data_IF_010029087966
#
_entry.id   IF_010029087966
#
_cell.length_a   1.000
_cell.length_b   1.000
_cell.length_c   1.000
_cell.angle_alpha   90.00
_cell.angle_beta   90.00
_cell.angle_gamma   90.00
#
_symmetry.space_group_name_H-M   'P 1'
#
loop_
_entity.id
_entity.type
_entity.pdbx_description
1 polymer ?
#
# COMPACT_ATOMS: atom_id res chain seq x y z
N UNK A 1 5.10 -16.20 -26.17
CA UNK A 1 6.42 -17.09 -25.63
C UNK A 1 7.23 -17.81 -26.03
N UNK A 2 8.18 -19.00 -25.51
CA UNK A 2 9.17 -19.68 -25.77
C UNK A 2 8.89 -20.73 -25.83
N UNK A 3 9.72 -22.12 -26.15
CA UNK A 3 9.07 -23.29 -26.19
C UNK A 3 8.81 -23.62 -25.26
N UNK A 4 9.35 -23.20 -23.75
CA UNK A 4 8.12 -23.24 -22.17
C UNK A 4 7.65 -22.67 -22.04
N UNK A 5 6.71 -21.72 -22.79
CA UNK A 5 5.63 -21.65 -22.49
C UNK A 5 6.07 -20.22 -21.93
N UNK A 6 6.89 -19.63 -21.56
CA UNK A 6 7.31 -18.51 -20.85
C UNK A 6 6.80 -17.21 -21.59
N UNK A 7 6.46 -15.97 -20.99
CA UNK A 7 6.35 -15.27 -21.44
C UNK A 7 7.46 -14.32 -21.91
N UNK A 8 7.89 -13.79 -23.54
CA UNK A 8 9.17 -13.32 -23.58
C UNK A 8 8.83 -12.21 -24.83
N UNK A 9 8.04 -11.59 -24.74
CA UNK A 9 7.48 -10.17 -25.15
C UNK A 9 6.18 -9.98 -24.57
N UNK A 10 5.64 -8.99 -24.22
CA UNK A 10 4.03 -8.07 -23.98
C UNK A 10 3.64 -6.81 -24.70
N UNK A 11 2.76 -6.73 -24.74
CA UNK A 11 3.09 -5.07 -25.79
C UNK A 11 1.53 -4.71 -25.36
N UNK A 12 1.63 -3.44 -24.89
CA UNK A 12 0.59 -2.57 -24.09
C UNK A 12 0.03 -1.26 -25.02
N UNK A 13 -0.95 -1.08 -25.72
CA UNK A 13 -1.20 -0.29 -26.35
C UNK A 13 -1.96 0.96 -25.64
N UNK A 14 -0.57 2.45 -25.83
CA UNK A 14 -1.29 3.31 -25.31
C UNK A 14 -2.08 4.50 -25.66
N UNK A 15 -1.78 5.07 -26.77
CA UNK A 15 -2.58 5.79 -27.73
C UNK A 15 -1.89 5.68 -29.53
N UNK A 16 -2.72 6.29 -30.25
CA UNK A 16 -2.37 6.35 -31.55
C UNK A 16 -0.79 6.35 -31.60
N UNK A 17 0.35 5.27 -31.97
CA UNK A 17 1.44 5.35 -32.71
C UNK A 17 2.35 5.18 -31.49
N UNK A 18 2.11 4.69 -30.16
CA UNK A 18 3.27 4.23 -29.12
C UNK A 18 2.71 3.49 -28.10
N UNK A 19 3.59 2.29 -28.66
CA UNK A 19 3.28 1.02 -27.65
C UNK A 19 4.19 0.31 -26.91
N UNK A 20 4.29 0.49 -25.60
CA UNK A 20 4.97 0.00 -24.48
C UNK A 20 5.11 -1.37 -25.00
N UNK A 21 6.36 -1.64 -25.07
CA UNK A 21 7.05 -3.36 -25.13
C UNK A 21 7.63 -3.78 -24.15
N UNK A 22 7.25 -4.46 -23.47
CA UNK A 22 8.66 -5.46 -22.51
C UNK A 22 8.78 -6.91 -23.42
N UNK A 23 10.26 -6.70 -22.89
CA UNK A 23 10.68 -8.32 -23.28
C UNK A 23 11.69 -8.75 -22.33
N UNK A 24 11.07 -9.92 -22.07
CA UNK A 24 11.82 -10.74 -21.28
C UNK A 24 13.06 -11.72 -21.92
N UNK A 25 14.09 -12.40 -20.79
CA UNK A 25 14.67 -13.31 -21.49
C UNK A 25 15.05 -14.58 -20.51
N UNK A 26 14.89 -16.11 -20.25
CA UNK A 26 15.56 -16.72 -18.97
C UNK A 26 16.74 -17.56 -19.50
N UNK A 27 17.04 -17.78 -18.14
CA UNK A 27 18.06 -18.68 -18.02
C UNK A 27 17.46 -20.51 -18.37
N UNK A 28 18.45 -21.15 -17.88
CA UNK A 28 18.64 -22.60 -18.43
C UNK A 28 17.51 -23.15 -17.14
N UNK A 29 17.13 -22.43 -15.91
CA UNK A 29 16.57 -23.26 -15.24
C UNK A 29 15.06 -22.28 -14.93
N UNK A 30 14.89 -21.35 -15.74
CA UNK A 30 13.84 -20.67 -15.90
C UNK A 30 13.68 -19.45 -15.35
N UNK A 31 14.77 -19.28 -14.87
CA UNK A 31 14.55 -17.95 -13.93
C UNK A 31 15.11 -16.75 -15.18
N UNK A 32 14.34 -15.75 -14.96
CA UNK A 32 14.08 -14.33 -15.81
C UNK A 32 15.92 -13.88 -15.83
N UNK A 33 16.31 -13.47 -16.70
CA UNK A 33 17.47 -13.21 -17.25
C UNK A 33 17.87 -11.62 -17.14
N UNK A 34 17.06 -11.47 -18.37
CA UNK A 34 16.53 -9.91 -18.65
C UNK A 34 15.44 -9.50 -18.56
N UNK A 35 15.55 -8.46 -18.74
CA UNK A 35 14.18 -7.45 -18.91
C UNK A 35 14.30 -5.83 -19.18
N UNK A 36 13.39 -5.46 -20.24
CA UNK A 36 13.54 -4.51 -20.82
C UNK A 36 11.97 -3.81 -21.26
N UNK A 37 12.27 -2.68 -21.10
CA UNK A 37 11.09 -1.49 -21.26
C UNK A 37 11.40 -0.66 -22.27
N UNK A 38 10.26 -0.55 -23.55
CA UNK A 38 10.74 0.63 -24.74
C UNK A 38 8.95 0.60 -24.82
N UNK A 39 9.39 2.49 -24.69
CA UNK A 39 7.62 2.94 -25.42
C UNK A 39 8.38 3.58 -26.62
N UNK A 40 7.83 2.90 -27.75
CA UNK A 40 7.77 3.42 -29.09
C UNK A 40 9.66 2.90 -29.42
N UNK A 41 10.58 3.61 -30.32
CA UNK A 41 11.94 3.29 -30.16
C UNK A 41 12.24 3.61 -29.01
N UNK A 42 12.18 4.19 -28.26
CA UNK A 42 12.79 4.33 -26.45
C UNK A 42 13.04 3.56 -25.53
N UNK A 43 14.54 3.03 -25.58
CA UNK A 43 14.16 2.00 -24.39
C UNK A 43 14.37 3.21 -22.65
N UNK A 44 13.56 2.57 -21.92
CA UNK A 44 12.89 3.19 -20.43
C UNK A 44 13.99 2.56 -19.73
N UNK A 45 13.79 1.36 -19.72
CA UNK A 45 14.50 0.75 -18.51
C UNK A 45 15.13 -1.07 -19.23
N UNK A 46 16.35 -0.97 -19.08
CA UNK A 46 16.85 -2.19 -19.53
C UNK A 46 18.07 -2.99 -18.07
N UNK A 47 17.25 -4.08 -17.76
CA UNK A 47 17.99 -4.79 -16.60
C UNK A 47 18.34 -6.24 -16.76
N UNK A 48 19.94 -6.94 -16.33
CA UNK A 48 20.08 -8.06 -16.25
C UNK A 48 19.59 -8.84 -14.60
N UNK A 49 19.62 -9.91 -14.66
CA UNK A 49 19.52 -10.78 -13.46
C UNK A 49 20.39 -11.53 -13.06
N UNK A 50 21.21 -11.93 -12.03
CA UNK A 50 22.00 -12.92 -12.05
C UNK A 50 21.37 -13.86 -10.63
N UNK A 51 21.78 -15.24 -10.16
CA UNK A 51 20.72 -15.94 -9.34
C UNK A 51 22.18 -16.95 -9.22
N UNK A 52 22.06 -17.45 -8.13
CA UNK A 52 22.75 -18.52 -7.42
C UNK A 52 22.22 -19.65 -7.75
N UNK A 53 23.01 -20.98 -6.90
CA UNK A 53 22.74 -22.39 -7.42
C UNK A 53 21.74 -22.60 -6.93
N UNK A 54 21.07 -22.26 -5.82
CA UNK A 54 19.75 -22.40 -5.58
C UNK A 54 18.19 -21.69 -6.18
N UNK A 55 18.75 -20.88 -7.42
CA UNK A 55 17.76 -19.86 -8.13
C UNK A 55 17.44 -18.54 -7.03
N UNK A 56 18.19 -18.39 -6.37
CA UNK A 56 18.27 -17.08 -5.12
C UNK A 56 18.71 -15.96 -6.47
N UNK A 57 18.05 -14.65 -6.24
CA UNK A 57 18.14 -13.43 -7.02
C UNK A 57 19.79 -12.95 -6.28
N UNK A 58 20.72 -12.67 -6.93
CA UNK A 58 22.01 -11.94 -6.19
C UNK A 58 22.53 -10.74 -6.64
N UNK A 59 21.75 -10.65 -8.01
CA UNK A 59 22.80 -9.08 -8.46
C UNK A 59 21.70 -8.66 -9.86
N UNK A 60 21.30 -7.33 -9.54
CA UNK A 60 20.40 -7.05 -10.78
C UNK A 60 21.80 -5.68 -11.41
N UNK A 61 21.79 -5.45 -12.56
CA UNK A 61 22.63 -4.85 -13.27
C UNK A 61 21.30 -4.13 -14.30
N UNK A 62 21.93 -2.68 -14.55
CA UNK A 62 21.73 -1.87 -15.31
C UNK A 62 21.96 -1.71 -17.14
N UNK A 63 21.50 -1.45 -18.04
CA UNK A 63 21.89 -1.37 -19.84
C UNK A 63 23.92 -1.34 -20.09
N UNK A 64 24.00 -1.07 -18.46
CA UNK A 64 25.57 -0.56 -19.42
C UNK A 64 26.23 -1.87 -18.12
N UNK A 65 25.65 -2.91 -17.60
CA UNK A 65 26.11 -3.73 -16.71
C UNK A 65 26.93 -3.61 -15.51
N UNK A 66 26.52 -2.20 -15.33
CA UNK A 66 26.63 -1.56 -14.14
C UNK A 66 25.78 -2.09 -12.92
N UNK A 67 26.66 -2.77 -11.47
CA UNK A 67 25.34 -3.14 -10.55
C UNK A 67 24.73 -2.62 -10.16
N UNK A 68 23.03 -2.48 -10.04
CA UNK A 68 22.16 -1.69 -9.66
C UNK A 68 21.61 -2.12 -7.91
N UNK A 69 21.51 -3.27 -7.93
CA UNK A 69 21.77 -4.16 -6.61
C UNK A 69 22.42 -5.62 -6.44
N UNK A 70 22.67 -5.49 -5.48
CA UNK A 70 23.14 -6.86 -4.35
C UNK A 70 22.54 -7.55 -3.70
N UNK A 71 22.59 -9.01 -3.42
CA UNK A 71 21.66 -9.36 -2.48
C UNK A 71 22.46 -10.37 -2.06
N UNK A 72 22.64 -11.11 -0.92
CA UNK A 72 22.98 -11.79 0.23
C UNK A 72 22.20 -12.58 1.55
N UNK A 73 22.62 -13.80 1.32
CA UNK A 73 21.14 -14.94 1.98
C UNK A 73 22.17 -15.16 3.27
N UNK A 74 21.70 -15.86 4.31
CA UNK A 74 22.10 -16.67 5.45
C UNK A 74 22.59 -17.91 4.95
N UNK A 75 22.69 -18.74 6.29
CA UNK A 75 22.98 -20.06 5.79
C UNK A 75 20.95 -20.83 5.58
N UNK A 76 20.02 -20.16 6.86
CA UNK A 76 18.83 -20.65 6.56
C UNK A 76 17.95 -20.34 5.27
N UNK A 77 18.52 -19.91 4.08
CA UNK A 77 17.90 -18.94 3.15
C UNK A 77 17.26 -17.03 3.12
N UNK A 78 17.66 -16.76 4.48
CA UNK A 78 17.11 -15.69 4.26
C UNK A 78 18.10 -14.58 3.58
N UNK A 79 17.36 -13.54 3.38
CA UNK A 79 17.92 -12.18 2.82
C UNK A 79 18.51 -11.40 4.02
N UNK A 80 20.17 -11.64 3.83
CA UNK A 80 20.69 -11.10 5.16
C UNK A 80 21.46 -9.66 4.63
N UNK A 81 21.49 -9.39 3.13
CA UNK A 81 21.68 -8.13 3.14
C UNK A 81 21.84 -7.73 1.43
N UNK A 82 21.24 -6.27 1.62
CA UNK A 82 21.27 -6.15 0.44
C UNK A 82 21.65 -4.56 0.12
N UNK A 83 23.06 -4.51 -0.94
CA UNK A 83 23.64 -3.42 -1.39
C UNK A 83 23.19 -2.61 -2.72
N UNK A 84 22.76 -1.12 -2.63
CA UNK A 84 22.28 -0.31 -3.95
C UNK A 84 23.91 0.21 -4.77
N UNK A 85 23.45 0.08 -6.08
CA UNK A 85 24.37 1.33 -6.65
C UNK A 85 25.01 2.51 -5.64
N UNK A 86 23.86 3.34 -5.49
CA UNK A 86 24.08 4.59 -4.24
C UNK A 86 24.74 4.26 -3.58
N UNK A 87 25.54 3.09 -2.80
CA UNK A 87 26.36 2.93 -1.49
C UNK A 87 25.45 2.58 -0.61
N UNK A 88 23.77 2.58 -0.83
CA UNK A 88 22.73 2.36 0.74
C UNK A 88 23.17 0.60 0.89
N UNK A 89 23.23 0.43 2.17
CA UNK A 89 23.49 -0.94 2.29
C UNK A 89 22.48 -1.29 3.51
N UNK A 90 21.77 -2.34 3.05
CA UNK A 90 20.67 -2.84 4.11
C UNK A 90 21.53 -4.43 4.72
N UNK A 91 21.28 -4.78 5.92
CA UNK A 91 21.27 -5.71 6.72
C UNK A 91 20.20 -5.95 7.57
N UNK A 92 19.77 -7.69 7.66
CA UNK A 92 18.64 -8.04 8.37
C UNK A 92 19.34 -9.20 9.17
N UNK A 93 18.31 -9.22 10.53
CA UNK A 93 18.17 -10.13 11.31
C UNK A 93 17.21 -10.73 11.29
N UNK A 94 17.23 -12.16 11.88
CA UNK A 94 16.06 -12.94 12.36
C UNK A 94 16.54 -13.71 13.44
N UNK A 95 15.01 -14.39 14.07
CA UNK A 95 15.26 -15.19 14.84
C UNK A 95 15.28 -16.65 14.59
N UNK A 96 14.99 -17.32 15.41
CA UNK A 96 15.07 -19.24 15.01
C UNK A 96 13.54 -19.43 14.32
N UNK A 97 12.78 -18.73 14.26
CA UNK A 97 11.28 -18.57 13.80
C UNK A 97 11.66 -18.08 12.26
N UNK A 98 12.88 -17.53 11.92
CA UNK A 98 12.59 -16.93 10.42
C UNK A 98 11.93 -15.55 10.46
N UNK A 99 11.62 -14.80 12.17
CA UNK A 99 10.72 -13.57 12.07
C UNK A 99 11.76 -12.22 12.10
N UNK A 100 11.86 -11.39 11.03
CA UNK A 100 12.45 -10.19 11.20
C UNK A 100 12.53 -9.35 12.52
N UNK A 101 13.97 -9.85 13.29
CA UNK A 101 14.07 -8.50 14.63
C UNK A 101 14.45 -7.63 14.04
N UNK A 102 16.00 -7.93 12.96
CA UNK A 102 16.24 -5.93 13.19
C UNK A 102 16.76 -6.14 11.26
N UNK A 103 16.40 -4.31 10.83
CA UNK A 103 16.81 -4.03 9.68
C UNK A 103 17.64 -2.85 10.05
N UNK A 104 19.01 -2.86 9.48
CA UNK A 104 19.93 -1.95 9.46
C UNK A 104 20.28 -1.25 8.36
N UNK A 105 19.72 0.24 7.63
CA UNK A 105 20.47 0.62 6.85
C UNK A 105 21.55 1.52 7.13
N UNK A 106 22.45 1.70 5.95
CA UNK A 106 23.93 2.41 6.27
C UNK A 106 24.46 2.53 5.03
N UNK A 107 25.25 3.93 4.67
CA UNK A 107 25.99 4.06 3.98
C UNK A 107 27.59 4.38 4.26
N UNK A 108 28.28 4.86 3.42
CA UNK A 108 29.93 4.92 3.65
C UNK A 108 29.79 6.39 4.67
N UNK A 109 28.85 6.40 5.28
CA UNK A 109 28.69 7.79 5.82
C UNK A 109 28.82 7.35 7.55
N UNK A 110 28.19 6.14 7.45
CA UNK A 110 27.64 5.42 8.64
C UNK A 110 26.24 5.22 8.94
N UNK A 111 25.33 4.75 9.67
CA UNK A 111 23.99 4.48 9.71
C UNK A 111 23.47 5.63 9.77
N UNK A 112 22.05 4.95 8.65
CA UNK A 112 21.04 6.29 8.54
C UNK A 112 19.98 5.70 9.32
N UNK A 113 19.39 4.39 9.48
CA UNK A 113 18.29 3.84 10.27
C UNK A 113 18.17 2.87 10.70
N UNK A 114 17.92 2.88 11.73
CA UNK A 114 17.70 1.02 12.46
C UNK A 114 16.44 0.80 12.66
N UNK A 115 16.22 -0.48 12.71
CA UNK A 115 14.74 -1.15 12.85
C UNK A 115 14.76 -1.98 13.53
N UNK A 116 14.30 -2.15 14.77
CA UNK A 116 14.23 -3.35 15.59
C UNK A 116 12.57 -4.07 16.11
N UNK A 117 12.39 -5.08 16.06
CA UNK A 117 11.27 -5.72 16.11
C UNK A 117 10.74 -7.09 17.04
N UNK A 118 10.31 -7.19 18.16
CA UNK A 118 10.12 -8.27 19.24
C UNK A 118 8.63 -8.67 19.39
N UNK A 119 8.79 -9.89 19.61
CA UNK A 119 7.62 -10.90 19.46
C UNK A 119 6.69 -11.43 19.99
N UNK A 120 5.90 -11.70 20.44
CA UNK A 120 5.34 -12.35 21.43
C UNK A 120 5.32 -13.82 21.00
N UNK A 121 5.01 -14.73 22.09
CA UNK A 121 5.31 -16.06 22.12
C UNK A 121 4.45 -16.72 20.91
N UNK A 122 3.27 -16.30 20.45
CA UNK A 122 1.91 -16.55 19.67
C UNK A 122 2.39 -15.91 18.30
N UNK A 123 3.66 -15.29 18.20
CA UNK A 123 4.23 -15.04 16.90
C UNK A 123 3.68 -13.22 16.32
N UNK A 124 3.01 -13.00 17.46
CA UNK A 124 2.38 -11.35 17.02
C UNK A 124 2.90 -9.95 17.28
N UNK A 125 4.06 -9.12 16.93
CA UNK A 125 4.45 -8.14 17.08
C UNK A 125 4.70 -7.59 18.27
N UNK A 126 4.73 -7.65 19.16
CA UNK A 126 5.17 -7.28 20.73
C UNK A 126 5.57 -5.25 20.26
N UNK A 127 6.65 -5.02 19.71
CA UNK A 127 7.48 -3.92 19.65
C UNK A 127 7.74 -3.87 18.56
N UNK A 128 8.01 -2.76 18.31
CA UNK A 128 8.76 -2.35 16.92
C UNK A 128 9.69 -0.92 17.55
N UNK A 129 11.12 -0.63 17.57
CA UNK A 129 11.83 0.31 17.58
C UNK A 129 12.75 1.18 16.68
N UNK A 130 12.17 1.77 15.78
CA UNK A 130 12.78 2.79 14.82
C UNK A 130 13.77 4.10 15.24
N UNK A 131 15.01 4.00 14.64
CA UNK A 131 15.48 5.03 14.96
C UNK A 131 16.46 5.68 13.33
N UNK A 132 16.08 7.05 13.47
CA UNK A 132 16.81 7.50 12.09
C UNK A 132 17.46 8.31 12.33
N UNK A 133 18.53 8.73 11.49
CA UNK A 133 19.65 10.01 11.43
C UNK A 133 18.91 11.35 10.29
N UNK A 134 19.21 11.92 11.36
CA UNK A 134 18.93 13.04 10.20
C UNK A 134 20.20 13.84 9.35
N UNK A 135 19.87 14.33 8.27
CA UNK A 135 21.25 14.74 7.67
C UNK A 135 22.61 15.69 8.56
N UNK A 136 22.34 15.71 10.02
CA UNK A 136 23.08 16.47 10.97
C UNK A 136 24.01 15.25 11.60
N UNK A 137 23.75 14.56 12.10
CA UNK A 137 23.68 13.17 12.57
C UNK A 137 23.05 13.01 13.54
N UNK A 138 22.11 13.37 14.16
CA UNK A 138 21.26 13.89 14.94
C UNK A 138 20.10 12.32 15.09
N UNK A 139 19.86 11.61 15.67
CA UNK A 139 18.83 10.19 15.70
C UNK A 139 17.66 10.82 16.50
N UNK A 140 16.39 10.13 15.82
CA UNK A 140 15.38 10.33 16.74
C UNK A 140 15.19 8.64 16.55
N UNK A 141 14.57 8.53 18.13
CA UNK A 141 13.93 7.23 18.17
C UNK A 141 12.44 7.49 18.26
N UNK A 142 11.68 6.35 17.69
CA UNK A 142 10.62 6.33 17.84
C UNK A 142 9.99 4.50 18.12
N UNK A 143 9.13 4.43 19.33
CA UNK A 143 8.93 3.12 19.23
C UNK A 143 7.55 2.98 19.21
N UNK A 144 6.98 2.05 18.45
CA UNK A 144 5.30 1.05 18.86
C UNK A 144 4.91 0.14 19.79
N UNK A 145 4.43 -0.18 20.80
CA UNK A 145 3.80 -1.31 20.84
C UNK A 145 2.43 -1.33 20.96
N UNK A 146 2.02 -2.82 20.86
CA UNK A 146 0.82 -3.76 20.88
C UNK A 146 0.55 -4.23 21.80
N UNK A 147 -0.58 -4.29 22.10
CA UNK A 147 -1.23 -5.35 23.00
C UNK A 147 -2.73 -5.98 22.81
N UNK A 148 -2.64 -7.22 22.26
CA UNK A 148 -4.05 -8.42 21.93
C UNK A 148 -4.97 -8.80 23.14
N UNK A 149 -6.08 -9.07 22.65
CA UNK A 149 -7.19 -9.87 23.34
C UNK A 149 -6.53 -11.53 22.70
N UNK A 150 -7.17 -12.20 23.84
CA UNK A 150 -6.97 -13.86 23.81
C UNK A 150 -7.44 -14.15 22.35
N UNK A 151 -8.39 -13.62 21.51
CA UNK A 151 -8.67 -13.51 19.92
C UNK A 151 -7.56 -13.51 19.47
N UNK A 152 -6.42 -12.51 19.22
CA UNK A 152 -5.49 -12.30 18.55
C UNK A 152 -5.81 -10.73 17.90
N UNK A 153 -6.50 -9.97 18.60
CA UNK A 153 -7.08 -8.85 17.76
C UNK A 153 -6.70 -7.81 18.51
N UNK A 154 -5.58 -6.60 18.07
CA UNK A 154 -5.31 -5.61 18.38
C UNK A 154 -5.89 -4.52 19.64
N UNK A 155 -6.25 -4.46 20.97
CA UNK A 155 -6.85 -3.77 21.92
C UNK A 155 -5.64 -2.46 22.29
N UNK A 156 -4.12 -2.35 21.84
CA UNK A 156 -3.96 -1.28 21.92
C UNK A 156 -2.85 -1.12 21.12
N UNK A 157 -3.01 0.08 20.60
CA UNK A 157 -1.55 0.49 20.07
C UNK A 157 -1.03 1.96 20.90
N UNK A 158 0.55 1.41 21.28
CA UNK A 158 1.31 3.06 21.52
C UNK A 158 2.05 3.76 20.37
N UNK A 159 2.36 4.73 20.32
CA UNK A 159 3.31 5.25 19.37
C UNK A 159 3.95 6.42 20.29
N UNK A 160 5.40 6.80 20.34
CA UNK A 160 6.08 7.72 20.17
C UNK A 160 5.58 8.92 19.71
N UNK A 161 5.42 10.00 20.12
CA UNK A 161 4.76 11.40 19.69
C UNK A 161 3.39 11.60 19.21
N UNK A 162 2.92 10.49 19.78
CA UNK A 162 1.44 10.40 19.00
C UNK A 162 0.02 9.89 20.51
N UNK A 163 -0.47 9.87 20.55
CA UNK A 163 -1.95 9.30 21.45
C UNK A 163 -2.05 7.82 21.44
N UNK A 164 -2.19 7.59 22.23
CA UNK A 164 -2.16 5.76 22.51
C UNK A 164 -3.94 5.88 21.67
N UNK A 165 -3.59 4.67 20.69
CA UNK A 165 -4.98 4.10 20.14
C UNK A 165 -5.81 2.78 20.73
N UNK A 166 -6.70 2.57 21.35
CA UNK A 166 -7.15 1.67 21.89
C UNK A 166 -9.01 1.20 21.18
N UNK A 167 -8.66 -0.08 21.18
CA UNK A 167 -10.32 -0.71 20.14
C UNK A 167 -10.88 -1.66 20.76
N UNK A 168 -11.84 -1.68 20.53
CA UNK A 168 -13.11 -2.74 20.74
C UNK A 168 -13.81 -3.62 20.06
N UNK A 169 -14.42 -4.41 19.99
CA UNK A 169 -14.80 -5.79 18.85
C UNK A 169 -15.85 -5.76 19.34
N UNK A 170 -16.62 -6.23 18.43
CA UNK A 170 -18.18 -6.83 18.51
C UNK A 170 -17.92 -8.40 18.42
N UNK A 171 -18.86 -9.51 18.86
CA UNK A 171 -18.93 -10.53 18.69
C UNK A 171 -18.75 -11.64 17.15
N UNK A 172 -19.29 -10.51 16.25
CA UNK A 172 -18.54 -11.33 15.04
C UNK A 172 -17.05 -10.14 14.10
N UNK A 173 -16.40 -10.36 15.55
CA UNK A 173 -14.80 -9.36 15.14
C UNK A 173 -15.17 -8.33 14.87
N UNK A 174 -16.00 -7.35 14.20
CA UNK A 174 -15.85 -6.22 14.04
C UNK A 174 -15.58 -4.99 14.82
N UNK A 175 -14.82 -4.22 14.18
CA UNK A 175 -14.20 -2.81 15.46
C UNK A 175 -15.66 -2.13 15.63
N UNK A 176 -15.47 -2.45 17.00
CA UNK A 176 -16.97 -2.23 17.79
C UNK A 176 -16.92 -0.43 17.80
N UNK A 177 -15.63 0.26 18.62
CA UNK A 177 -15.12 1.28 19.02
C UNK A 177 -13.38 1.79 18.86
N UNK A 178 -12.88 2.68 18.65
CA UNK A 178 -11.85 3.13 18.83
C UNK A 178 -11.74 4.21 19.51
N UNK A 179 -10.88 4.27 20.31
CA UNK A 179 -10.25 5.89 21.05
C UNK A 179 -9.52 6.37 20.69
N UNK A 180 -9.16 7.75 20.82
CA UNK A 180 -7.40 8.33 20.13
C UNK A 180 -7.78 9.63 21.46
N UNK A 181 -6.91 9.82 22.65
CA UNK A 181 -7.31 11.06 23.28
C UNK A 181 -8.38 11.12 23.68
N UNK A 182 -8.98 12.45 23.03
CA UNK A 182 -10.25 12.77 23.89
C UNK A 182 -11.53 12.69 22.44
N UNK A 183 -11.08 11.73 21.64
CA UNK A 183 -11.93 11.23 20.43
C UNK A 183 -12.00 10.06 20.91
N UNK A 184 -13.45 9.41 20.60
CA UNK A 184 -14.06 8.18 20.65
C UNK A 184 -14.77 8.02 19.72
N UNK A 185 -14.65 7.02 18.22
CA UNK A 185 -15.23 6.39 17.27
C UNK A 185 -15.74 5.30 17.50
N UNK A 186 -17.44 5.53 17.44
CA UNK A 186 -18.13 4.18 17.18
C UNK A 186 -18.34 3.74 15.80
N UNK A 187 -18.34 2.60 15.60
CA UNK A 187 -18.69 1.53 14.41
C UNK A 187 -19.81 0.59 14.32
N UNK A 188 -20.72 0.68 13.66
CA UNK A 188 -22.30 0.39 13.17
C UNK A 188 -22.11 -0.38 11.60
N UNK A 189 -22.54 -1.47 11.57
CA UNK A 189 -22.33 -2.37 10.71
C UNK A 189 -24.14 -3.10 10.38
N UNK A 190 -23.78 -3.45 9.38
CA UNK A 190 -25.31 -4.00 8.87
C UNK A 190 -25.14 -5.62 9.07
N UNK A 191 -26.29 -6.62 8.85
CA UNK A 191 -26.36 -7.83 8.96
C UNK A 191 -25.07 -8.62 8.09
N UNK A 192 -24.56 -7.89 7.33
CA UNK A 192 -23.17 -8.82 6.34
C UNK A 192 -21.58 -7.90 6.81
N UNK A 193 -21.71 -7.49 7.49
CA UNK A 193 -20.84 -7.00 8.61
C UNK A 193 -20.05 -5.64 7.99
N UNK A 194 -20.51 -5.13 6.77
CA UNK A 194 -20.74 -4.31 5.63
C UNK A 194 -20.81 -2.80 6.80
N UNK A 195 -19.86 -1.70 7.09
CA UNK A 195 -19.84 -0.45 7.25
C UNK A 195 -20.85 0.05 6.65
N UNK A 196 -21.81 0.39 7.98
CA UNK A 196 -22.79 1.55 7.60
C UNK A 196 -22.47 3.08 8.05
N UNK A 197 -21.69 3.57 9.10
CA UNK A 197 -21.48 4.51 10.06
C UNK A 197 -20.76 4.63 10.99
N UNK A 198 -20.05 5.30 11.02
CA UNK A 198 -19.46 6.10 12.47
C UNK A 198 -19.48 7.50 13.04
N UNK A 199 -19.16 7.74 13.60
CA UNK A 199 -19.69 8.68 15.31
C UNK A 199 -18.58 8.52 15.87
N UNK A 200 -17.35 9.76 15.38
CA UNK A 200 -16.55 10.20 16.49
C UNK A 200 -17.52 11.19 17.55
N UNK A 201 -17.38 11.07 18.84
CA UNK A 201 -17.21 11.80 19.94
C UNK A 201 -16.19 12.75 20.12
N UNK A 202 -16.16 13.58 20.04
CA UNK A 202 -14.80 14.96 20.57
C UNK A 202 -15.52 14.96 22.46
N UNK A 203 -14.98 14.43 23.09
CA UNK A 203 -15.38 14.67 24.66
C UNK A 203 -14.96 16.23 25.15
N UNK A 204 -13.77 16.85 24.42
CA UNK A 204 -13.70 17.96 24.58
C UNK A 204 -14.54 19.27 24.04
N UNK A 205 -15.24 18.87 23.12
CA UNK A 205 -16.23 20.03 22.83
C UNK A 205 -17.72 19.96 22.70
N UNK A 206 -17.97 18.37 22.97
CA UNK A 206 -19.17 17.39 23.07
C UNK A 206 -20.12 17.75 21.47
N UNK A 207 -19.29 17.50 20.58
CA UNK A 207 -19.35 17.14 19.13
C UNK A 207 -19.32 15.98 18.74
N UNK A 208 -19.89 15.61 18.10
CA UNK A 208 -19.93 14.44 17.16
C UNK A 208 -19.48 14.54 15.53
N UNK A 209 -18.02 14.24 14.87
CA UNK A 209 -18.47 14.09 13.49
C UNK A 209 -19.26 12.81 12.87
N UNK A 210 -20.25 12.80 12.47
CA UNK A 210 -20.80 11.48 11.52
C UNK A 210 -20.00 11.46 10.18
N UNK A 211 -19.79 9.52 9.53
CA UNK A 211 -19.51 9.23 8.65
C UNK A 211 -20.36 8.50 8.11
N UNK A 212 -20.97 8.51 7.04
CA UNK A 212 -22.19 7.69 6.40
C UNK A 212 -21.68 6.84 5.23
N UNK A 213 -21.78 5.56 5.00
CA UNK A 213 -21.21 4.86 4.16
C UNK A 213 -22.41 4.33 3.79
N UNK A 214 -22.29 4.46 2.19
CA UNK A 214 -23.41 3.38 1.66
C UNK A 214 -22.46 2.62 0.36
N UNK A 215 -23.50 1.46 0.82
CA UNK A 215 -22.76 0.04 -0.52
C UNK A 215 -23.49 -0.27 -1.41
N UNK A 216 -23.35 -0.57 -2.40
CA UNK A 216 -24.09 -1.73 -3.21
C UNK A 216 -24.21 -3.11 -2.55
N UNK A 217 -25.09 -4.00 -3.47
CA UNK A 217 -25.79 -4.99 -3.09
C UNK A 217 -24.44 -6.36 -3.56
N UNK A 218 -23.43 -5.87 -3.78
CA UNK A 218 -21.98 -6.56 -3.87
C UNK A 218 -20.76 -6.45 -3.07
N UNK A 219 -21.43 -5.16 -1.85
CA UNK A 219 -20.31 -4.56 -0.87
C UNK A 219 -19.47 -3.87 -1.50
N UNK A 220 -19.73 -2.98 -2.52
CA UNK A 220 -18.67 -1.72 -2.85
C UNK A 220 -19.33 -0.74 -2.41
N UNK A 221 -17.95 0.04 -2.37
CA UNK A 221 -18.56 1.73 -1.24
C UNK A 221 -19.09 2.60 -2.36
N UNK A 222 -19.91 2.59 -2.50
CA UNK A 222 -20.77 3.85 -3.72
C UNK A 222 -20.92 4.89 -2.67
N UNK A 223 -20.78 5.69 -1.82
CA UNK A 223 -20.68 7.07 -1.22
C UNK A 223 -19.99 7.10 0.17
N UNK A 224 -18.96 8.25 0.70
CA UNK A 224 -18.88 8.63 2.23
C UNK A 224 -19.33 9.78 2.26
N UNK A 225 -20.16 10.31 3.12
CA UNK A 225 -21.12 11.19 3.54
C UNK A 225 -20.45 11.65 4.65
N UNK A 226 -19.74 13.01 4.84
CA UNK A 226 -19.37 13.42 5.82
C UNK A 226 -20.27 14.36 6.44
N UNK A 227 -20.42 14.53 7.81
CA UNK A 227 -21.28 15.32 8.72
C UNK A 227 -20.47 15.91 10.03
N UNK A 228 -19.72 16.93 9.96
CA UNK A 228 -18.85 17.60 10.81
C UNK A 228 -19.74 18.23 11.88
N UNK A 229 -19.22 18.44 13.45
CA UNK A 229 -19.72 18.99 14.18
C UNK A 229 -21.05 18.85 14.58
N UNK A 230 -21.96 18.29 14.75
CA UNK A 230 -23.10 17.88 15.04
C UNK A 230 -23.08 17.69 16.96
N UNK A 231 -23.92 18.44 17.34
CA UNK A 231 -24.43 18.01 18.50
C UNK A 231 -24.49 16.34 18.93
N UNK A 232 -24.18 16.12 20.18
CA UNK A 232 -23.55 14.86 20.68
C UNK A 232 -25.15 14.19 20.95
N UNK A 233 -26.00 15.06 21.46
CA UNK A 233 -27.43 14.43 21.89
C UNK A 233 -28.49 14.53 20.23
N UNK A 234 -27.97 15.22 19.18
CA UNK A 234 -28.70 15.16 18.05
C UNK A 234 -28.91 13.71 17.27
N UNK A 235 -29.84 13.06 17.31
CA UNK A 235 -30.02 11.31 17.05
C UNK A 235 -30.81 11.61 15.83
N UNK A 236 -29.63 11.75 14.59
CA UNK A 236 -30.05 12.54 13.27
C UNK A 236 -29.87 11.16 12.79
N UNK A 237 -31.15 10.28 12.45
CA UNK A 237 -31.17 9.50 12.01
C UNK A 237 -31.58 9.18 10.35
N UNK A 238 -31.87 10.94 9.48
CA UNK A 238 -32.15 10.67 7.89
C UNK A 238 -31.25 10.97 7.28
N UNK A 239 -29.70 10.63 7.73
CA UNK A 239 -28.79 10.58 7.12
C UNK A 239 -28.33 8.91 6.27
N UNK A 240 -29.39 8.28 6.50
CA UNK A 240 -29.58 6.94 6.37
C UNK A 240 -29.43 6.30 4.82
N UNK A 241 -30.11 7.38 4.54
CA UNK A 241 -30.86 7.83 2.54
C UNK A 241 -30.26 9.04 1.96
N UNK A 242 -28.64 8.24 1.76
CA UNK A 242 -28.07 9.31 1.26
C UNK A 242 -28.29 9.04 -0.36
N UNK A 243 -28.95 9.92 -1.17
CA UNK A 243 -28.74 9.71 -2.63
C UNK A 243 -27.20 9.77 -2.95
N UNK A 244 -27.21 8.98 -3.71
CA UNK A 244 -25.72 8.81 -4.53
C UNK A 244 -25.76 9.47 -5.65
N UNK A 245 -26.62 9.74 -6.25
CA UNK A 245 -26.65 10.55 -7.39
C UNK A 245 -26.12 12.55 -7.57
N UNK A 246 -25.84 12.06 -6.57
CA UNK A 246 -25.01 13.90 -5.87
C UNK A 246 -23.95 14.24 -7.29
N UNK A 247 -24.60 15.43 -8.03
CA UNK A 247 -23.69 15.83 -9.20
C UNK A 247 -22.48 16.52 -8.67
N UNK A 248 -21.65 16.89 -9.02
CA UNK A 248 -20.23 17.58 -8.94
C UNK A 248 -20.27 18.49 -7.98
N UNK A 249 -21.05 19.54 -8.09
CA UNK A 249 -21.72 20.88 -7.39
C UNK A 249 -22.01 20.38 -5.61
N UNK A 250 -22.46 19.20 -5.77
CA UNK A 250 -23.01 18.85 -4.14
C UNK A 250 -21.82 17.88 -3.78
N UNK A 251 -21.38 17.91 -3.85
CA UNK A 251 -19.66 16.84 -3.50
C UNK A 251 -19.58 17.62 -2.01
N UNK A 252 -19.15 18.81 -1.40
CA UNK A 252 -18.94 19.42 -0.57
C UNK A 252 -17.45 18.09 0.04
N UNK A 253 -17.93 17.75 1.70
CA UNK A 253 -16.54 16.58 2.31
C UNK A 253 -17.02 15.09 1.78
N UNK A 254 -18.14 15.09 0.72
CA UNK A 254 -18.40 14.10 0.22
C UNK A 254 -17.34 13.19 -0.59
N UNK A 255 -17.47 11.92 -0.78
CA UNK A 255 -17.02 10.83 -1.88
C UNK A 255 -17.89 9.82 -2.62
N UNK A 256 -17.83 10.01 -3.86
CA UNK A 256 -18.66 8.98 -4.51
C UNK A 256 -17.96 8.04 -5.51
N UNK A 257 -18.38 6.57 -5.49
CA UNK A 257 -17.22 6.24 -6.44
C UNK A 257 -18.29 5.46 -7.18
N UNK A 258 -17.86 5.12 -8.55
CA UNK A 258 -17.87 4.06 -9.56
C UNK A 258 -17.60 3.02 -9.75
N UNK A 259 -17.88 2.07 -10.06
CA UNK A 259 -17.65 0.04 -10.11
C UNK A 259 -17.80 -0.37 -11.52
N UNK A 260 -17.51 -1.10 -12.31
CA UNK A 260 -17.92 -1.96 -13.04
C UNK A 260 -17.99 -3.32 -13.18
N UNK A 261 -18.74 -3.69 -13.69
CA UNK A 261 -19.61 -5.28 -13.70
C UNK A 261 -18.20 -6.11 -12.99
N UNK A 262 -17.13 -6.03 -12.95
CA UNK A 262 -16.32 -6.44 -12.16
C UNK A 262 -15.81 -6.47 -10.86
N UNK A 263 -16.37 -5.21 -10.78
CA UNK A 263 -16.09 -5.04 -8.99
C UNK A 263 -14.98 -4.06 -9.32
N UNK A 264 -14.67 -3.55 -10.24
CA UNK A 264 -13.90 -2.69 -10.24
C UNK A 264 -13.44 -1.02 -9.97
N UNK A 265 -12.67 -0.53 -9.02
CA UNK A 265 -13.32 0.87 -8.88
C UNK A 265 -13.32 1.49 -10.63
N UNK A 266 -13.90 1.86 -11.11
CA UNK A 266 -13.53 3.41 -12.42
C UNK A 266 -13.43 4.38 -12.02
N UNK A 267 -13.99 5.04 -11.34
CA UNK A 267 -13.94 6.75 -10.86
C UNK A 267 -14.37 6.82 -9.30
N UNK A 268 -13.82 7.85 -9.13
CA UNK A 268 -14.02 8.35 -7.65
C UNK A 268 -13.96 9.90 -7.53
N UNK A 269 -15.05 10.37 -7.37
CA UNK A 269 -15.35 11.94 -7.29
C UNK A 269 -15.30 12.81 -5.96
N UNK A 270 -14.64 13.64 -5.73
CA UNK A 270 -15.19 14.73 -4.63
C UNK A 270 -14.93 16.03 -4.73
N UNK A 271 -15.25 16.81 -4.27
CA UNK A 271 -15.38 18.28 -4.36
C UNK A 271 -13.98 18.81 -5.40
N UNK A 272 -12.82 18.21 -5.32
CA UNK A 272 -11.75 19.07 -5.47
C UNK A 272 -11.13 17.98 -6.77
N UNK A 273 -10.99 16.32 -6.57
CA UNK A 273 -10.65 15.82 -7.70
C UNK A 273 -12.00 15.05 -8.42
N UNK A 274 -11.60 14.81 -9.10
CA UNK A 274 -11.77 13.75 -10.24
C UNK A 274 -10.80 12.59 -10.65
N UNK A 275 -10.98 11.75 -10.34
CA UNK A 275 -10.13 10.19 -10.48
C UNK A 275 -10.76 9.20 -11.46
N UNK A 276 -10.35 8.81 -12.31
CA UNK A 276 -10.90 7.77 -12.82
C UNK A 276 -9.31 6.56 -13.24
N UNK A 277 -9.86 5.32 -13.47
CA UNK A 277 -9.21 4.43 -13.99
C UNK A 277 -9.18 3.39 -14.43
N UNK A 278 -8.43 2.81 -15.03
CA UNK A 278 -8.09 1.73 -16.17
C UNK A 278 -7.85 0.25 -15.66
N UNK A 279 -8.22 -0.53 -16.19
CA UNK A 279 -8.00 -2.28 -15.73
C UNK A 279 -7.49 -2.87 -17.04
N UNK A 280 -6.66 -3.82 -17.16
CA UNK A 280 -6.26 -5.15 -18.34
C UNK A 280 -7.23 -6.20 -17.83
N UNK A 281 -6.86 -7.29 -18.59
CA UNK A 281 -7.95 -8.36 -18.43
C UNK A 281 -7.85 -9.29 -17.07
N UNK A 282 -6.28 -9.02 -16.46
CA UNK A 282 -6.09 -9.83 -15.49
C UNK A 282 -6.59 -9.15 -13.99
N UNK A 283 -7.27 -7.70 -14.47
CA UNK A 283 -7.48 -6.93 -12.92
C UNK A 283 -6.81 -6.21 -12.40
N UNK A 284 -5.04 -5.69 -13.27
CA UNK A 284 -4.48 -4.88 -12.48
C UNK A 284 -4.89 -3.48 -12.96
N UNK A 285 -4.22 -2.61 -12.34
CA UNK A 285 -4.60 -1.49 -13.02
C UNK A 285 -3.32 -0.94 -14.16
N UNK A 286 -3.88 -0.46 -15.08
CA UNK A 286 -3.24 0.08 -16.12
C UNK A 286 -3.21 1.68 -15.96
N UNK A 287 -3.69 2.29 -15.36
CA UNK A 287 -4.13 3.59 -15.84
C UNK A 287 -4.63 4.67 -14.91
N UNK A 288 -4.90 5.82 -14.51
CA UNK A 288 -4.96 6.64 -13.19
C UNK A 288 -5.18 8.25 -14.64
N UNK A 289 -6.46 8.85 -14.09
CA UNK A 289 -6.29 9.93 -14.71
C UNK A 289 -6.97 10.86 -13.37
N UNK A 290 -6.31 12.10 -13.23
CA UNK A 290 -6.50 12.59 -12.06
C UNK A 290 -6.77 14.35 -12.38
N UNK A 291 -7.99 15.06 -12.69
CA UNK A 291 -8.38 16.29 -13.73
C UNK A 291 -7.81 15.88 -14.59
N UNK A 292 -7.93 15.10 -15.18
CA UNK A 292 -8.01 15.07 -17.14
C UNK A 292 -6.25 14.46 -17.13
N UNK A 293 -5.45 14.92 -15.72
CA UNK A 293 -3.94 14.54 -16.64
C UNK A 293 -3.73 12.55 -15.85
N UNK A 294 -3.30 12.19 -17.57
CA UNK A 294 -3.46 10.73 -17.46
C UNK A 294 -1.81 10.07 -16.92
N UNK A 295 -2.16 9.15 -15.89
CA UNK A 295 -0.85 8.51 -15.58
C UNK A 295 -0.65 7.14 -16.23
N UNK A 296 0.07 5.91 -16.95
CA UNK A 296 0.05 4.85 -17.23
C UNK A 296 0.97 4.19 -16.58
N UNK A 297 0.20 3.01 -15.63
CA UNK A 297 1.09 1.60 -14.94
C UNK A 297 1.75 0.97 -15.70
N UNK A 298 2.67 0.50 -15.59
CA UNK A 298 3.81 -0.48 -15.85
C UNK A 298 3.69 -1.69 -15.56
N UNK A 299 3.36 -2.69 -15.44
CA UNK A 299 3.21 -3.88 -14.35
C UNK A 299 4.47 -5.22 -14.91
N UNK A 300 5.28 -5.46 -14.04
CA UNK A 300 6.30 -6.91 -14.35
C UNK A 300 5.46 -7.90 -13.20
N UNK A 301 4.88 -8.53 -13.98
CA UNK A 301 3.54 -9.33 -13.11
C UNK A 301 2.48 -8.71 -12.40
N UNK A 302 2.79 -8.78 -10.62
CA UNK A 302 1.99 -8.05 -9.99
C UNK A 302 3.01 -6.82 -9.37
N UNK A 303 4.36 -6.71 -9.85
CA UNK A 303 5.41 -5.66 -9.38
C UNK A 303 4.70 -4.14 -10.40
N UNK A 304 4.36 -2.98 -9.95
CA UNK A 304 4.44 -1.82 -10.25
C UNK A 304 6.27 -1.66 -10.49
N UNK A 305 6.36 -1.75 -12.38
CA UNK A 305 7.75 -1.64 -12.40
C UNK A 305 8.18 0.02 -13.07
N UNK A 306 7.35 0.55 -13.43
CA UNK A 306 7.18 2.26 -14.18
C UNK A 306 5.86 2.65 -13.78
N UNK A 307 5.84 3.97 -13.86
CA UNK A 307 4.70 4.83 -14.17
C UNK A 307 4.67 5.78 -15.19
N UNK A 308 4.03 6.35 -15.93
CA UNK A 308 4.65 6.70 -17.37
C UNK A 308 3.46 8.39 -17.54
N UNK A 309 3.80 9.17 -17.49
CA UNK A 309 2.96 10.10 -17.62
C UNK A 309 2.71 10.62 -19.31
N UNK A 310 1.93 10.76 -19.77
CA UNK A 310 1.06 11.18 -20.93
C UNK A 310 2.08 12.16 -21.76
N UNK A 311 3.01 12.95 -21.06
CA UNK A 311 3.83 14.10 -21.87
C UNK A 311 5.69 13.27 -21.51
N UNK A 312 5.26 12.26 -21.16
CA UNK A 312 6.99 11.54 -21.15
C UNK A 312 6.52 10.05 -22.17
N UNK A 313 5.63 9.99 -23.27
CA UNK A 313 5.39 8.72 -24.07
C UNK A 313 5.89 9.68 -24.71
#
# INVERSE_FOLDING_TARGET
GDVSGQVTKETTKLTKNKDVVKNYTYDSNGNKSTFSIKAGEDTKLSLSYEYDGSSRLISVKDSEGNQAVSYAYDTEGSLSERQAANGLKTTYGYDYQNRLTSMTNETGKGVVSKYSSTYLKNGQKAEEVSTVMDKNGKSTKKTAAYTYDMLGRITRETKTGREDISYTYDANNNRKQMTIGNKTTAYQYNKNDELLRTDTLHTDTEKNDVVIYKNDKNGNQLATVNRSEIPAEAKDTSYIDVDVTLGDNQLNDNVVNHYNALNQLTETLTKNYKVSFTYDAEGLRTGKTVNGKKTVFIWDGNQLVMELSESGI
#
